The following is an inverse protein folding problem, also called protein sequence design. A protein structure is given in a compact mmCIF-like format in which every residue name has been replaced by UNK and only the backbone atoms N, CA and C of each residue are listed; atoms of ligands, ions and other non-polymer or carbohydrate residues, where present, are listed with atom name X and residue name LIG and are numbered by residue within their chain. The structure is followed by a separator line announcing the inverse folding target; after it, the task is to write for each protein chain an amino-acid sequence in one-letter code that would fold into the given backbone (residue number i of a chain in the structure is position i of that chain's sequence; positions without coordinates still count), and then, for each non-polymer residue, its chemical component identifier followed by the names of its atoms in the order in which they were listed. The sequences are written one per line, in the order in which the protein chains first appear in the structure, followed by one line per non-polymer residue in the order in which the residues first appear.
data_IF_212471880222
#
_entry.id   IF_212471880222
#
_cell.length_a   1.000
_cell.length_b   1.000
_cell.length_c   1.000
_cell.angle_alpha   90.00
_cell.angle_beta   90.00
_cell.angle_gamma   90.00
#
_symmetry.space_group_name_H-M   'P 1'
#
loop_
_entity.id
_entity.type
_entity.pdbx_description
1 polymer ?
#
# COMPACT_ATOMS: atom_id res chain seq x y z
N UNK A 1 19.61 21.66 28.63
CA UNK A 1 18.99 20.87 26.83
C UNK A 1 20.50 20.02 25.99
N UNK A 2 20.09 19.19 25.49
CA UNK A 2 21.59 17.86 25.30
C UNK A 2 22.02 19.03 23.99
N UNK A 3 23.44 18.76 24.29
CA UNK A 3 24.15 19.42 23.08
C UNK A 3 24.53 18.50 22.19
N UNK A 4 23.58 18.78 21.14
CA UNK A 4 23.51 18.09 19.53
C UNK A 4 24.74 18.70 18.82
N UNK A 5 26.00 17.92 19.09
CA UNK A 5 26.64 18.23 18.25
C UNK A 5 26.90 18.05 16.55
N UNK A 6 26.99 19.24 15.89
CA UNK A 6 26.38 19.26 14.00
C UNK A 6 27.68 18.65 13.61
N UNK A 7 28.34 17.51 14.11
CA UNK A 7 29.67 17.13 13.40
C UNK A 7 28.61 16.22 12.44
N UNK A 8 27.54 15.72 12.47
CA UNK A 8 27.07 14.58 11.34
C UNK A 8 26.78 15.33 9.99
N UNK A 9 27.45 14.79 9.41
CA UNK A 9 27.57 14.61 7.82
C UNK A 9 25.56 14.94 7.26
N UNK A 10 25.48 15.71 6.68
CA UNK A 10 24.00 16.32 6.92
C UNK A 10 22.96 14.99 6.08
N UNK A 11 21.77 15.51 6.73
CA UNK A 11 21.11 13.85 5.97
C UNK A 11 20.40 13.82 4.59
N UNK A 12 20.71 12.93 4.30
CA UNK A 12 20.10 12.85 2.69
C UNK A 12 18.58 12.48 2.67
N UNK A 13 17.89 12.95 1.76
CA UNK A 13 16.12 12.97 1.31
C UNK A 13 16.09 11.35 1.44
N UNK A 14 17.00 10.53 0.80
CA UNK A 14 16.81 9.30 1.04
C UNK A 14 16.58 8.55 2.08
N UNK A 15 17.99 8.55 3.48
CA UNK A 15 18.07 7.98 4.15
C UNK A 15 16.54 9.12 5.11
N UNK A 16 16.27 9.71 5.22
CA UNK A 16 15.08 10.13 5.52
C UNK A 16 13.91 9.25 4.91
N UNK A 17 13.55 8.82 3.80
CA UNK A 17 12.64 8.15 3.02
C UNK A 17 12.47 6.67 3.68
N UNK A 18 13.97 6.66 3.46
CA UNK A 18 14.13 4.96 3.84
C UNK A 18 13.46 4.39 5.47
N UNK A 19 14.03 5.54 6.22
CA UNK A 19 13.52 5.37 7.83
C UNK A 19 11.88 5.73 7.97
N UNK A 20 11.46 6.95 7.14
CA UNK A 20 10.08 6.33 7.02
C UNK A 20 9.34 5.35 6.35
N UNK A 21 10.16 4.39 5.71
CA UNK A 21 9.53 3.20 4.80
C UNK A 21 9.01 2.23 5.63
N UNK A 22 10.37 2.43 6.37
CA UNK A 22 10.61 0.99 7.76
C UNK A 22 9.45 1.42 8.79
N UNK A 23 8.84 2.42 9.32
CA UNK A 23 7.73 2.66 9.77
C UNK A 23 6.52 3.07 9.25
N UNK A 24 6.22 2.52 7.98
CA UNK A 24 5.38 2.57 7.38
C UNK A 24 5.07 0.86 7.06
N UNK A 25 6.48 -0.15 6.76
CA UNK A 25 6.29 -1.14 6.87
C UNK A 25 5.86 -2.05 8.25
N UNK A 26 6.09 -1.38 8.84
CA UNK A 26 5.52 -1.67 10.55
C UNK A 26 4.04 -1.70 11.00
N UNK A 27 3.56 -0.52 10.31
CA UNK A 27 2.17 0.14 10.15
C UNK A 27 1.25 -0.49 9.46
N UNK A 28 1.93 -1.44 8.22
CA UNK A 28 1.33 -2.27 7.08
C UNK A 28 1.55 -3.88 7.88
N UNK A 29 2.22 -4.20 8.64
CA UNK A 29 2.17 -5.73 9.00
C UNK A 29 3.03 -6.48 8.01
N UNK A 30 3.99 -5.41 7.20
CA UNK A 30 5.06 -6.01 6.44
C UNK A 30 6.60 -6.41 6.99
N UNK A 31 7.24 -7.06 6.36
CA UNK A 31 8.73 -7.48 6.94
C UNK A 31 9.37 -5.87 7.02
N UNK A 32 10.26 -6.10 7.56
CA UNK A 32 11.30 -4.58 7.58
C UNK A 32 12.08 -4.62 6.22
N UNK A 33 12.16 -3.73 5.70
CA UNK A 33 12.67 -3.69 4.53
C UNK A 33 11.66 -3.99 3.17
N UNK A 34 10.44 -4.25 3.21
CA UNK A 34 9.58 -4.52 2.11
C UNK A 34 9.77 -3.68 1.24
N UNK A 35 9.23 -2.11 1.31
CA UNK A 35 9.44 -1.12 1.27
C UNK A 35 10.69 -0.92 0.11
N UNK A 36 11.85 -0.83 1.05
CA UNK A 36 13.14 -0.78 0.10
C UNK A 36 13.56 -2.02 -1.02
N UNK A 37 12.92 -3.11 -0.22
CA UNK A 37 13.32 -3.99 -1.62
C UNK A 37 12.17 -3.83 -2.86
N UNK A 38 11.12 -3.80 -2.44
CA UNK A 38 9.99 -2.96 -3.54
C UNK A 38 10.84 -2.15 -4.37
N UNK A 39 11.49 -1.33 -4.07
CA UNK A 39 12.18 -0.11 -4.63
C UNK A 39 13.00 -0.63 -5.79
N UNK A 40 13.98 -1.31 -4.91
CA UNK A 40 15.07 -2.04 -5.92
C UNK A 40 14.47 -2.45 -7.35
N UNK A 41 13.56 -3.55 -6.85
CA UNK A 41 12.76 -4.18 -7.67
C UNK A 41 12.42 -3.17 -8.58
N UNK A 42 11.17 -2.24 -8.76
CA UNK A 42 10.64 -1.57 -9.36
C UNK A 42 11.68 -0.50 -10.01
N UNK A 43 12.64 -0.06 -9.76
CA UNK A 43 13.67 0.65 -10.46
C UNK A 43 14.54 -0.41 -11.59
N UNK A 44 14.57 -1.31 -10.85
CA UNK A 44 15.53 -2.54 -12.31
C UNK A 44 14.20 -2.54 -13.21
N UNK A 45 13.06 -2.73 -12.91
CA UNK A 45 12.01 -2.85 -13.77
C UNK A 45 11.64 -2.22 -14.69
N UNK A 46 11.66 -0.29 -13.97
CA UNK A 46 12.01 0.54 -14.90
C UNK A 46 12.54 0.79 -15.69
N UNK A 47 13.90 0.42 -15.37
CA UNK A 47 15.61 0.31 -16.25
C UNK A 47 15.17 -0.22 -17.33
N UNK A 48 14.87 -1.57 -17.42
CA UNK A 48 14.16 -2.43 -18.27
C UNK A 48 13.49 -2.13 -18.93
N UNK A 49 12.53 -1.46 -18.78
CA UNK A 49 10.97 -1.57 -19.93
C UNK A 49 11.46 0.41 -20.07
N UNK A 50 12.50 1.16 -20.36
CA UNK A 50 13.36 2.26 -20.54
C UNK A 50 12.56 3.16 -20.19
N UNK A 51 11.95 3.23 -18.64
CA UNK A 51 11.32 4.49 -18.62
C UNK A 51 12.75 5.85 -18.12
N UNK A 52 12.26 6.75 -18.38
CA UNK A 52 13.11 8.57 -17.92
C UNK A 52 13.57 8.34 -16.70
N UNK A 53 14.78 8.72 -16.43
CA UNK A 53 14.94 9.48 -15.04
C UNK A 53 13.94 10.15 -14.00
N UNK A 54 13.33 10.41 -14.44
CA UNK A 54 12.13 11.31 -14.00
C UNK A 54 11.32 10.35 -13.34
N UNK A 55 10.96 9.53 -14.11
CA UNK A 55 10.08 7.99 -13.76
C UNK A 55 10.63 7.50 -13.01
N UNK A 56 11.92 6.55 -13.23
CA UNK A 56 12.43 6.20 -12.22
C UNK A 56 13.25 6.78 -10.51
N UNK A 57 12.66 7.97 -10.78
CA UNK A 57 13.00 8.90 -9.45
C UNK A 57 11.65 8.99 -8.25
N UNK A 58 10.70 9.00 -9.33
CA UNK A 58 9.39 9.00 -9.03
C UNK A 58 8.92 7.24 -8.62
N UNK A 59 9.61 6.41 -9.53
CA UNK A 59 9.27 4.91 -8.94
C UNK A 59 10.34 4.52 -7.96
N UNK A 60 11.44 5.23 -7.39
CA UNK A 60 11.89 5.19 -6.55
C UNK A 60 11.39 5.63 -5.36
N UNK A 61 10.77 6.65 -5.20
CA UNK A 61 10.07 7.07 -4.22
C UNK A 61 8.29 6.70 -3.91
N UNK A 62 7.89 6.27 -4.68
CA UNK A 62 6.62 5.80 -4.58
C UNK A 62 6.63 4.18 -4.34
N UNK A 63 7.61 3.50 -4.33
CA UNK A 63 8.11 2.24 -3.85
C UNK A 63 8.43 2.36 -2.21
N UNK A 64 8.85 3.24 -1.69
CA UNK A 64 8.92 3.94 -0.29
C UNK A 64 8.07 4.84 0.53
N UNK A 65 7.04 5.10 -0.37
CA UNK A 65 6.15 5.83 0.29
C UNK A 65 4.98 5.59 0.23
N UNK A 66 4.77 4.37 -0.95
CA UNK A 66 3.54 4.10 -0.78
C UNK A 66 2.39 4.20 -0.29
N UNK A 67 2.78 3.42 1.07
CA UNK A 67 1.59 3.58 2.14
C UNK A 67 2.35 4.48 2.98
N UNK A 68 2.59 5.97 3.04
CA UNK A 68 2.86 6.78 3.87
C UNK A 68 1.52 7.81 4.61
N UNK A 69 0.28 7.27 3.64
CA UNK A 69 -1.09 7.39 4.52
C UNK A 69 -2.25 6.70 4.54
N UNK A 70 -1.74 5.53 4.44
CA UNK A 70 -2.27 4.18 5.01
C UNK A 70 -2.80 3.91 6.39
N UNK A 71 -2.30 4.77 7.01
CA UNK A 71 -2.82 5.05 8.61
C UNK A 71 -3.76 6.01 8.95
N UNK A 72 -4.46 6.81 7.57
CA UNK A 72 -5.42 7.59 8.07
C UNK A 72 -6.79 7.03 8.50
N UNK A 73 -7.25 6.31 7.87
CA UNK A 73 -8.53 5.15 8.37
C UNK A 73 -7.97 3.78 9.35
N UNK A 74 -7.10 3.45 10.02
CA UNK A 74 -6.97 2.46 10.95
C UNK A 74 -7.45 2.31 11.97
N UNK A 75 -8.29 3.54 12.71
CA UNK A 75 -9.41 2.67 13.98
C UNK A 75 -10.55 2.72 12.55
N UNK A 76 -11.05 2.85 11.86
CA UNK A 76 -12.22 2.91 11.52
C UNK A 76 -12.04 0.92 10.92
N UNK A 77 -11.18 0.93 10.39
CA UNK A 77 -10.59 -0.59 9.91
C UNK A 77 -10.33 -1.67 11.12
N UNK A 78 -9.85 -1.14 12.55
CA UNK A 78 -9.68 -2.15 13.37
C UNK A 78 -10.69 -2.08 13.93
N UNK A 79 -12.13 -0.77 13.86
CA UNK A 79 -13.28 -1.19 14.84
C UNK A 79 -14.34 -2.17 13.97
N UNK A 80 -13.91 -2.94 12.48
CA UNK A 80 -14.62 -3.64 11.92
C UNK A 80 -13.48 -4.89 11.90
N UNK A 81 -12.22 -4.84 12.04
CA UNK A 81 -11.77 -6.18 11.80
C UNK A 81 -11.10 -6.90 12.86
N UNK A 82 -10.98 -5.71 14.32
CA UNK A 82 -10.38 -6.41 15.43
C UNK A 82 -8.60 -6.03 14.89
N UNK A 83 -8.22 -7.07 14.65
CA UNK A 83 -6.65 -7.32 14.15
C UNK A 83 -6.36 -7.03 13.11
N UNK A 84 -6.14 -5.47 12.63
CA UNK A 84 -6.27 -4.63 11.10
C UNK A 84 -4.52 -5.30 10.79
N UNK A 85 -3.69 -5.23 11.44
CA UNK A 85 -2.23 -5.50 10.75
C UNK A 85 -1.85 -7.22 10.56
N UNK A 86 -2.31 -8.02 11.08
CA UNK A 86 -2.96 -8.94 10.82
C UNK A 86 -3.80 -9.35 9.28
N UNK A 87 -5.08 -8.53 9.21
CA UNK A 87 -6.13 -8.66 8.07
C UNK A 87 -4.76 -8.13 6.66
N UNK A 88 -4.35 -6.64 7.17
CA UNK A 88 -3.21 -6.49 6.23
C UNK A 88 -2.05 -7.27 5.84
N UNK A 89 -1.38 -8.03 6.41
CA UNK A 89 -0.64 -9.09 6.13
C UNK A 89 -0.96 -10.18 5.61
N UNK A 90 -2.09 -10.28 5.46
CA UNK A 90 -2.75 -11.27 4.62
C UNK A 90 -3.22 -11.13 3.43
N UNK A 91 -4.10 -9.52 3.39
CA UNK A 91 -4.89 -8.77 2.10
C UNK A 91 -3.76 -8.73 1.32
N UNK A 92 -2.34 -8.82 1.52
CA UNK A 92 -1.55 -8.33 0.31
C UNK A 92 -0.98 -9.73 -0.42
N UNK A 93 -1.63 -11.26 -0.16
CA UNK A 93 -1.39 -11.99 -0.69
C UNK A 93 -2.43 -12.20 -1.63
N UNK A 94 -3.84 -12.02 -1.59
CA UNK A 94 -4.80 -11.65 -2.24
C UNK A 94 -4.80 -11.01 -3.35
N UNK A 95 -4.97 -11.22 -4.66
CA UNK A 95 -5.53 -11.04 -6.14
C UNK A 95 -6.46 -9.87 -5.87
N UNK A 96 -6.32 -8.44 -5.70
CA UNK A 96 -7.20 -7.37 -5.83
C UNK A 96 -8.52 -7.97 -6.81
N UNK A 97 -8.33 -8.42 -7.80
CA UNK A 97 -9.47 -8.79 -8.30
C UNK A 97 -10.12 -9.93 -7.69
N UNK A 98 -9.60 -10.73 -6.99
CA UNK A 98 -10.91 -11.58 -6.43
C UNK A 98 -11.59 -10.97 -5.13
N UNK A 99 -12.47 -10.48 -5.30
CA UNK A 99 -13.08 -9.73 -4.56
C UNK A 99 -14.14 -11.02 -3.75
N UNK A 100 -14.41 -12.23 -4.04
CA UNK A 100 -14.81 -13.29 -3.21
C UNK A 100 -13.96 -13.71 -1.88
N UNK A 101 -12.31 -14.14 -2.25
CA UNK A 101 -11.44 -14.83 -1.46
C UNK A 101 -11.71 -12.84 -0.49
N UNK A 102 -11.38 -11.62 -1.21
CA UNK A 102 -11.55 -10.67 0.17
C UNK A 102 -12.38 -10.46 0.88
N UNK A 103 -13.81 -10.16 0.57
CA UNK A 103 -15.19 -10.40 1.15
C UNK A 103 -14.49 -12.02 2.24
N UNK A 104 -14.42 -13.30 1.64
CA UNK A 104 -14.09 -14.17 3.14
C UNK A 104 -13.19 -13.79 3.94
N UNK A 105 -12.48 -13.51 3.45
CA UNK A 105 -11.29 -12.65 4.57
C UNK A 105 -11.92 -11.93 5.59
N UNK A 106 -12.52 -10.87 5.03
CA UNK A 106 -12.93 -9.89 5.94
C UNK A 106 -13.66 -9.95 6.96
N UNK A 107 -14.73 -10.99 6.33
CA UNK A 107 -15.83 -11.94 7.43
C UNK A 107 -15.13 -12.80 8.29
N UNK A 108 -13.99 -13.34 7.65
CA UNK A 108 -13.64 -13.94 9.07
C UNK A 108 -12.89 -13.65 9.99
N UNK A 109 -12.44 -12.50 9.43
CA UNK A 109 -12.09 -11.12 10.47
C UNK A 109 -12.70 -11.13 11.61
N UNK A 110 -14.14 -10.54 10.29
CA UNK A 110 -14.78 -9.49 11.98
C UNK A 110 -15.23 -11.28 12.67
N UNK A 111 -15.80 -12.49 12.19
CA UNK A 111 -15.89 -13.44 13.27
C UNK A 111 -14.68 -13.61 14.56
N UNK A 112 -13.77 -12.86 14.22
CA UNK A 112 -12.49 -13.50 14.93
C UNK A 112 -12.60 -12.30 15.81
N UNK A 113 -12.76 -11.00 15.57
CA UNK A 113 -13.05 -10.28 16.60
C UNK A 113 -14.30 -9.91 17.19
N UNK A 114 -15.16 -10.68 16.95
CA UNK A 114 -16.43 -11.05 18.05
C UNK A 114 -16.74 -12.55 18.33
N UNK A 115 -15.54 -12.93 18.50
CA UNK A 115 -15.89 -14.77 18.97
C UNK A 115 -16.81 -15.13 20.15
N UNK A 116 -16.80 -14.29 21.01
CA UNK A 116 -17.85 -14.19 22.01
C UNK A 116 -19.18 -14.27 21.73
N UNK A 117 -19.67 -13.53 20.34
CA UNK A 117 -21.27 -13.37 19.98
C UNK A 117 -21.78 -14.96 19.69
N UNK A 118 -23.24 -14.43 19.86
CA UNK A 118 -24.15 -15.13 19.80
C UNK A 118 -23.92 -15.75 18.10
N UNK A 119 -24.82 -16.81 17.39
CA UNK A 119 -24.83 -16.31 16.13
C UNK A 119 -26.18 -15.32 15.55
N UNK A 120 -26.98 -15.15 16.26
CA UNK A 120 -28.03 -14.15 15.95
C UNK A 120 -27.27 -12.46 15.63
N UNK A 121 -25.81 -12.67 17.06
CA UNK A 121 -25.70 -11.21 17.35
C UNK A 121 -24.98 -11.12 16.01
N UNK A 122 -23.75 -12.20 15.68
CA UNK A 122 -22.56 -11.77 14.68
C UNK A 122 -23.14 -12.08 13.26
N UNK A 123 -24.13 -12.43 12.94
CA UNK A 123 -25.12 -12.36 11.68
C UNK A 123 -25.35 -10.80 11.69
N UNK A 124 -25.50 -10.17 12.73
CA UNK A 124 -26.43 -8.43 13.07
C UNK A 124 -25.44 -7.70 12.82
N UNK A 125 -24.14 -8.42 13.10
CA UNK A 125 -22.82 -7.39 13.13
C UNK A 125 -22.21 -7.76 11.68
N UNK A 126 -21.86 -8.69 10.90
CA UNK A 126 -21.32 -8.92 9.89
C UNK A 126 -22.73 -8.18 8.95
N UNK A 127 -23.93 -7.90 8.92
CA UNK A 127 -24.39 -7.61 7.83
C UNK A 127 -24.54 -5.84 8.49
N UNK A 128 -24.32 -5.11 9.59
CA UNK A 128 -23.99 -3.71 10.20
C UNK A 128 -22.97 -3.56 9.33
N UNK A 129 -21.84 -4.18 9.08
CA UNK A 129 -20.44 -3.90 9.03
C UNK A 129 -20.24 -4.03 7.26
N UNK A 130 -21.05 -4.52 6.73
CA UNK A 130 -21.02 -5.01 4.74
C UNK A 130 -22.32 -3.68 4.60
N UNK A 131 -23.03 -3.28 5.00
CA UNK A 131 -23.25 -1.90 4.56
C UNK A 131 -22.62 -0.89 5.02
N UNK A 132 -21.66 -0.70 5.68
CA UNK A 132 -20.39 -0.08 5.21
C UNK A 132 -19.27 -0.12 3.80
N UNK A 133 -19.12 -1.37 3.20
CA UNK A 133 -18.72 -1.60 2.21
C UNK A 133 -18.85 -0.35 1.07
N UNK A 134 -19.74 0.53 0.78
CA UNK A 134 -19.35 1.29 0.08
C UNK A 134 -18.51 2.30 0.28
N UNK A 135 -17.98 2.35 1.70
CA UNK A 135 -17.06 3.43 2.23
C UNK A 135 -15.51 3.12 1.89
N UNK A 136 -15.73 1.80 1.68
CA UNK A 136 -13.87 1.28 0.86
C UNK A 136 -13.53 2.07 0.00
N UNK A 137 -15.01 1.74 -1.14
CA UNK A 137 -14.17 2.78 -2.27
C UNK A 137 -14.53 4.61 -2.71
N UNK A 138 -15.86 4.93 -1.89
CA UNK A 138 -16.04 6.31 -1.96
C UNK A 138 -15.12 6.72 -0.42
N UNK A 139 -14.32 6.17 0.28
CA UNK A 139 -13.60 7.39 1.20
C UNK A 139 -12.48 6.63 2.11
N UNK A 140 -12.33 5.34 2.15
CA UNK A 140 -10.94 4.48 2.17
C UNK A 140 -9.84 4.98 1.78
N UNK A 141 -10.01 4.46 0.58
CA UNK A 141 -8.77 3.79 -0.68
C UNK A 141 -8.74 5.76 -1.08
N UNK A 142 -9.71 6.49 -1.27
CA UNK A 142 -9.34 7.81 -1.92
C UNK A 142 -9.21 8.63 -0.79
N UNK A 143 -9.01 8.43 0.74
CA UNK A 143 -8.68 8.85 1.96
C UNK A 143 -7.15 9.03 2.45
N UNK A 144 -6.73 7.55 1.65
CA UNK A 144 -5.60 7.35 1.92
C UNK A 144 -4.67 8.14 0.94
N UNK A 145 -4.82 8.00 -0.41
CA UNK A 145 -4.22 8.80 -1.81
C UNK A 145 -4.40 10.04 -1.03
N UNK A 146 -5.06 10.88 -0.78
CA UNK A 146 -5.35 12.11 0.00
C UNK A 146 -4.59 12.23 0.96
N UNK A 147 -4.12 11.24 1.58
CA UNK A 147 -3.28 12.05 2.93
C UNK A 147 -1.78 11.95 2.32
N UNK A 148 -1.49 10.83 1.59
CA UNK A 148 -0.50 10.82 0.60
C UNK A 148 -0.12 11.68 -0.31
N UNK A 149 -0.77 12.39 -0.75
CA UNK A 149 -0.66 13.22 -1.82
C UNK A 149 -0.35 14.89 -0.83
N UNK A 150 -1.14 15.12 0.54
CA UNK A 150 -0.81 16.18 1.24
C UNK A 150 0.57 15.73 1.76
N UNK A 151 1.04 14.69 2.62
CA UNK A 151 2.49 14.59 2.55
C UNK A 151 3.83 14.58 1.74
N UNK A 152 3.31 14.23 0.68
CA UNK A 152 4.03 14.62 0.14
C UNK A 152 4.59 15.87 -1.41
N UNK A 153 3.19 16.96 -1.03
CA UNK A 153 3.37 18.26 -0.55
C UNK A 153 4.11 19.52 -0.13
N UNK A 154 3.75 18.49 1.58
CA UNK A 154 4.67 19.04 2.63
C UNK A 154 5.89 18.91 2.63
N UNK A 155 6.27 17.23 2.76
CA UNK A 155 7.74 16.76 2.08
C UNK A 155 8.65 17.64 0.76
N UNK A 156 7.67 18.51 0.22
CA UNK A 156 8.19 19.66 -0.74
C UNK A 156 8.66 18.06 -2.49
N UNK A 157 8.42 17.56 -2.72
CA UNK A 157 7.87 16.86 -3.85
C UNK A 157 7.39 17.60 -4.62
N UNK A 158 8.11 17.03 -5.85
CA UNK A 158 7.91 17.91 -6.87
C UNK A 158 5.84 17.14 -7.32
N UNK A 159 5.08 18.25 -8.09
CA UNK A 159 4.01 17.83 -8.67
C UNK A 159 3.84 16.08 -9.35
N UNK A 160 5.65 15.77 -10.29
CA UNK A 160 5.11 14.68 -10.43
C UNK A 160 4.99 13.32 -10.09
N UNK A 161 5.74 13.63 -8.89
CA UNK A 161 5.65 12.48 -7.78
C UNK A 161 4.00 12.93 -6.92
N UNK A 162 3.45 14.14 -6.11
CA UNK A 162 2.27 14.18 -5.86
C UNK A 162 1.64 13.04 -6.46
N UNK A 163 1.07 13.83 -7.89
CA UNK A 163 0.53 12.73 -9.01
C UNK A 163 0.42 11.57 -8.99
N UNK A 164 1.89 10.64 -8.96
CA UNK A 164 2.38 9.25 -8.61
C UNK A 164 1.62 8.44 -7.37
N UNK A 165 2.47 9.44 -6.39
CA UNK A 165 1.39 8.84 -5.11
C UNK A 165 0.07 8.59 -4.84
N UNK A 166 -0.64 9.73 -5.52
CA UNK A 166 -2.21 9.80 -5.37
C UNK A 166 -2.85 8.35 -6.26
N UNK A 167 -1.97 7.86 -6.98
CA UNK A 167 -2.63 6.69 -7.74
C UNK A 167 -2.50 5.37 -7.36
N UNK A 168 -1.71 5.09 -5.87
CA UNK A 168 -1.59 3.97 -5.39
C UNK A 168 -2.53 2.40 -5.48
N UNK A 169 -3.64 2.83 -5.40
CA UNK A 169 -4.75 2.16 -5.87
C UNK A 169 -5.09 1.49 -7.10
N UNK A 170 -4.71 2.61 -8.21
CA UNK A 170 -4.74 2.49 -9.24
C UNK A 170 -4.49 1.14 -9.83
N UNK A 171 -5.54 0.61 -10.92
CA UNK A 171 -5.56 -0.77 -11.83
C UNK A 171 -5.44 -0.56 -13.51
N UNK A 172 -4.55 -1.14 -13.74
CA UNK A 172 -4.93 -0.85 -15.18
C UNK A 172 -5.75 -0.80 -16.03
N UNK A 173 -6.83 -2.02 -15.57
CA UNK A 173 -8.11 -2.06 -16.22
C UNK A 173 -9.25 -0.76 -15.92
N UNK A 174 -8.65 0.10 -15.12
CA UNK A 174 -10.17 0.92 -14.79
C UNK A 174 -10.52 0.85 -12.93
N UNK A 175 -10.70 -0.29 -13.17
CA UNK A 175 -10.94 -1.04 -11.45
C UNK A 175 -10.69 -0.59 -10.40
N UNK A 176 -9.40 0.10 -10.56
CA UNK A 176 -8.87 1.03 -8.93
C UNK A 176 -9.37 1.91 -8.29
N UNK A 177 -8.38 2.63 -7.82
CA UNK A 177 -9.04 3.78 -6.98
C UNK A 177 -7.77 4.75 -6.85
N UNK A 178 -7.61 5.67 -7.49
CA UNK A 178 -9.06 6.17 -8.60
C UNK A 178 -9.05 5.36 -9.79
N UNK A 179 -9.94 5.79 -10.51
CA UNK A 179 -10.72 4.90 -11.92
C UNK A 179 -9.85 5.34 -12.92
N UNK A 180 -8.13 5.26 -12.75
CA UNK A 180 -7.62 5.42 -14.17
C UNK A 180 -7.50 4.19 -14.65
N UNK A 181 -6.95 4.32 -16.25
CA UNK A 181 -6.73 3.20 -16.99
C UNK A 181 -5.64 3.57 -17.86
N UNK A 182 -4.97 2.18 -18.16
CA UNK A 182 -3.82 2.13 -19.67
C UNK A 182 -3.21 3.21 -18.81
N UNK A 183 -2.66 3.83 -20.00
CA UNK A 183 -1.51 4.83 -19.97
C UNK A 183 -1.97 6.32 -18.88
N UNK A 184 -3.15 6.24 -18.59
CA UNK A 184 -3.92 7.31 -17.44
C UNK A 184 -2.97 7.14 -16.32
N UNK A 185 -2.46 6.30 -15.79
CA UNK A 185 -1.55 5.93 -14.80
C UNK A 185 -0.02 6.15 -15.00
N UNK A 186 0.67 6.80 -14.12
CA UNK A 186 1.82 7.28 -13.96
C UNK A 186 2.67 5.33 -13.98
N UNK A 187 3.60 5.69 -15.16
CA UNK A 187 4.56 4.54 -15.14
C UNK A 187 5.17 4.21 -13.83
N UNK A 188 5.62 5.13 -12.96
CA UNK A 188 5.76 4.67 -12.07
C UNK A 188 5.26 4.40 -10.62
N UNK A 189 3.94 4.49 -10.95
CA UNK A 189 2.63 3.65 -9.99
C UNK A 189 3.05 2.65 -10.78
N UNK A 190 2.71 2.47 -12.03
CA UNK A 190 2.40 0.59 -12.44
C UNK A 190 4.21 -0.30 -12.15
N UNK A 191 4.87 0.33 -12.04
CA UNK A 191 6.47 -0.10 -11.76
C UNK A 191 6.39 -0.48 -10.60
N UNK A 192 5.88 0.26 -9.78
CA UNK A 192 5.86 -0.01 -8.03
C UNK A 192 5.31 -0.91 -7.79
N UNK A 193 3.51 -0.71 -8.34
CA UNK A 193 2.75 -2.14 -8.57
C UNK A 193 3.35 -3.11 -8.49
N UNK A 194 3.77 -3.68 -9.93
CA UNK A 194 4.06 -4.82 -10.50
C UNK A 194 5.39 -5.55 -9.54
N UNK A 195 6.28 -4.52 -8.63
CA UNK A 195 7.32 -5.01 -7.94
C UNK A 195 6.90 -5.25 -6.78
N UNK A 196 5.53 -4.76 -5.95
CA UNK A 196 5.34 -5.10 -4.77
C UNK A 196 4.87 -6.58 -5.16
N UNK A 197 3.25 -6.83 -5.82
CA UNK A 197 3.21 -8.16 -5.75
C UNK A 197 4.40 -9.18 -6.42
N UNK A 198 5.20 -8.75 -7.08
CA UNK A 198 6.46 -9.85 -7.30
C UNK A 198 7.34 -10.33 -6.19
N UNK A 199 7.67 -9.07 -5.09
CA UNK A 199 8.01 -9.16 -3.76
C UNK A 199 7.41 -9.95 -3.21
N UNK A 200 5.97 -9.77 -2.79
CA UNK A 200 5.13 -10.63 -2.12
C UNK A 200 5.01 -11.87 -2.28
N UNK A 201 5.05 -12.52 -3.76
CA UNK A 201 4.76 -13.87 -4.26
C UNK A 201 6.33 -14.27 -4.37
N UNK A 202 7.22 -13.37 -4.33
CA UNK A 202 8.51 -14.20 -4.17
C UNK A 202 8.72 -14.62 -2.74
N UNK A 203 8.48 -13.67 -1.51
CA UNK A 203 8.00 -14.16 -0.26
C UNK A 203 7.53 -15.88 -0.36
N UNK A 204 6.54 -15.57 -0.94
CA UNK A 204 5.48 -17.25 -0.72
C UNK A 204 6.16 -18.24 -1.20
N UNK A 205 6.96 -18.62 -2.81
CA UNK A 205 6.93 -19.00 -3.11
C UNK A 205 8.18 -19.11 -4.04
N UNK A 206 9.01 -18.12 -3.66
CA UNK A 206 10.27 -17.56 -4.49
C UNK A 206 10.04 -17.26 -6.19
N UNK A 207 11.29 -17.53 -6.94
CA UNK A 207 11.27 -16.87 -8.24
C UNK A 207 9.82 -17.63 -9.28
N UNK A 208 9.64 -18.23 -8.96
CA UNK A 208 8.39 -19.46 -9.84
C UNK A 208 7.21 -18.46 -9.80
N UNK A 209 6.62 -18.26 -8.36
CA UNK A 209 5.20 -17.88 -7.69
C UNK A 209 5.54 -16.22 -8.58
N UNK A 210 6.93 -15.64 -8.60
CA UNK A 210 6.67 -14.16 -8.85
C UNK A 210 6.62 -13.81 -10.27
N UNK A 211 7.11 -14.50 -10.78
CA UNK A 211 7.18 -14.49 -12.57
C UNK A 211 5.84 -15.05 -13.34
N UNK A 212 5.11 -16.15 -12.50
CA UNK A 212 3.66 -16.72 -13.10
C UNK A 212 2.88 -15.63 -13.33
N UNK A 213 2.78 -14.29 -12.53
CA UNK A 213 1.95 -13.17 -12.20
C UNK A 213 1.95 -12.61 -13.58
N UNK A 214 3.14 -13.02 -14.24
CA UNK A 214 4.14 -11.77 -15.18
C UNK A 214 3.53 -12.41 -17.23
N UNK A 215 2.78 -13.51 -16.51
CA UNK A 215 2.41 -14.45 -18.02
C UNK A 215 0.80 -14.18 -18.30
#
# INVERSE_FOLDING_TARGET
MPDYSTDSPPLRLAELMAALSIATDLGMGQPIEYAMTTCIVAVRLGEAAGLSEADLRDAYYEALLRYIGCNADTYWLSSIVGDEIALRTEYVKIDTADIESTVEMVIRYIRQANASASPQQLAQIIDQKMAELPLVTTSFFPGHCEVARRLATRLNFPESFVRTVGQMYARWDGQGVPALKGDAITPATLVALLAQDAVVLYNMGGVAAATAMAR
#
